data_IF_372649270810
#
_entry.id   IF_372649270810
#
_cell.length_a   1.000
_cell.length_b   1.000
_cell.length_c   1.000
_cell.angle_alpha   90.00
_cell.angle_beta   90.00
_cell.angle_gamma   90.00
#
_symmetry.space_group_name_H-M   'P 1'
#
loop_
_entity.id
_entity.type
_entity.pdbx_description
1 polymer ?
#
# COMPACT_ATOMS: atom_id res chain seq x y z
N UNK A 1 -11.54 -21.69 -43.11
CA UNK A 1 -10.77 -21.22 -42.22
C UNK A 1 -9.38 -21.59 -42.72
N UNK A 2 -8.68 -20.97 -42.88
CA UNK A 2 -7.03 -21.50 -43.28
C UNK A 2 -6.55 -21.82 -42.21
N UNK A 3 -5.77 -23.54 -42.47
CA UNK A 3 -4.95 -24.39 -41.15
C UNK A 3 -3.73 -22.96 -40.99
N UNK A 4 -3.36 -22.99 -39.78
CA UNK A 4 -2.63 -22.35 -39.28
C UNK A 4 -1.03 -23.05 -39.69
N UNK A 5 -0.85 -24.13 -40.30
CA UNK A 5 0.22 -24.77 -40.77
C UNK A 5 0.57 -24.21 -42.29
N UNK A 6 -0.46 -23.37 -43.29
CA UNK A 6 -0.41 -22.88 -44.38
C UNK A 6 0.42 -21.58 -43.98
N UNK A 7 0.27 -20.90 -43.13
CA UNK A 7 0.72 -19.59 -43.05
C UNK A 7 2.11 -19.75 -42.73
N UNK A 8 3.11 -19.26 -44.16
CA UNK A 8 4.12 -19.43 -44.32
C UNK A 8 4.60 -18.12 -44.76
N UNK A 9 5.55 -17.42 -43.92
CA UNK A 9 5.91 -16.36 -43.95
C UNK A 9 6.29 -15.31 -43.03
N UNK A 10 6.85 -14.16 -43.20
CA UNK A 10 6.19 -13.02 -42.13
C UNK A 10 5.20 -12.61 -43.11
N UNK A 11 4.11 -12.68 -41.42
CA UNK A 11 2.49 -11.89 -41.65
C UNK A 11 2.89 -10.38 -41.60
N UNK A 12 1.98 -9.51 -42.52
CA UNK A 12 2.19 -8.30 -42.72
C UNK A 12 1.68 -7.34 -41.57
N UNK A 13 2.41 -6.45 -41.57
CA UNK A 13 2.22 -5.32 -40.26
C UNK A 13 0.77 -5.23 -40.43
N UNK A 14 -0.22 -5.63 -39.22
CA UNK A 14 -1.48 -5.47 -39.36
C UNK A 14 -1.51 -4.64 -38.23
N UNK A 15 -2.29 -3.86 -38.37
CA UNK A 15 -2.69 -2.70 -37.74
C UNK A 15 -3.81 -3.35 -36.24
N UNK A 16 -3.37 -3.24 -34.70
CA UNK A 16 -3.47 -3.76 -33.82
C UNK A 16 -5.15 -3.43 -33.42
N UNK A 17 -5.88 -2.17 -34.53
CA UNK A 17 -7.17 -1.86 -34.26
C UNK A 17 -7.87 -2.83 -34.75
N UNK A 18 -7.71 -3.54 -35.47
CA UNK A 18 -8.95 -4.86 -35.68
C UNK A 18 -8.34 -6.21 -34.71
N UNK A 19 -7.89 -6.30 -33.59
CA UNK A 19 -7.39 -7.22 -33.17
C UNK A 19 -8.51 -6.94 -32.09
N UNK A 20 -9.32 -8.27 -31.69
CA UNK A 20 -10.29 -8.98 -31.02
C UNK A 20 -9.84 -9.49 -30.20
N UNK A 21 -10.22 -9.64 -28.93
CA UNK A 21 -9.86 -10.47 -27.82
C UNK A 21 -8.23 -10.66 -27.19
N UNK A 22 -7.68 -9.46 -27.42
CA UNK A 22 -6.69 -8.98 -26.38
C UNK A 22 -7.12 -8.16 -25.48
N UNK A 23 -7.52 -8.81 -24.39
CA UNK A 23 -7.33 -8.22 -22.92
C UNK A 23 -5.84 -7.74 -22.47
N UNK A 24 -5.92 -6.13 -22.67
CA UNK A 24 -4.64 -6.09 -22.08
C UNK A 24 -5.36 -6.36 -20.25
N UNK A 25 -3.85 -7.15 -19.84
CA UNK A 25 -3.32 -7.14 -18.23
C UNK A 25 -3.49 -5.72 -18.13
N UNK A 26 -4.49 -5.92 -16.65
CA UNK A 26 -4.89 -4.33 -16.29
C UNK A 26 -3.83 -4.41 -15.17
N UNK A 27 -3.62 -3.34 -14.51
CA UNK A 27 -2.97 -3.29 -13.55
C UNK A 27 -4.32 -3.24 -11.79
N UNK A 28 -5.61 -3.65 -12.42
CA UNK A 28 -6.49 -3.48 -11.52
C UNK A 28 -6.45 -4.83 -10.96
N UNK A 29 -7.07 -5.03 -10.02
CA UNK A 29 -7.81 -3.89 -8.76
C UNK A 29 -6.35 -2.47 -8.05
N UNK A 30 -6.56 -1.34 -8.08
CA UNK A 30 -6.03 -0.58 -7.44
C UNK A 30 -6.19 0.73 -6.65
N UNK A 31 -5.69 0.70 -5.45
CA UNK A 31 -6.18 1.85 -5.09
C UNK A 31 -4.93 2.98 -4.14
N UNK A 32 -5.37 4.14 -3.78
CA UNK A 32 -4.62 5.08 -3.27
C UNK A 32 -5.12 5.51 -1.75
N UNK A 33 -5.13 5.06 -0.36
CA UNK A 33 -5.85 5.58 0.50
C UNK A 33 -4.79 7.19 1.73
N UNK A 34 -5.39 8.18 2.29
CA UNK A 34 -4.71 8.51 3.34
C UNK A 34 -5.55 9.15 4.09
N UNK A 35 -5.06 9.15 5.57
CA UNK A 35 -6.00 9.96 6.27
C UNK A 35 -6.48 11.27 6.16
N UNK A 36 -7.51 11.64 6.93
CA UNK A 36 -8.16 13.22 6.65
C UNK A 36 -7.76 14.25 7.47
N UNK A 37 -7.29 13.98 8.58
CA UNK A 37 -6.84 14.29 9.40
C UNK A 37 -5.57 14.00 10.32
N UNK A 38 -4.98 14.74 10.85
CA UNK A 38 -3.63 14.50 11.47
C UNK A 38 -4.40 13.99 12.86
N UNK A 39 -4.10 12.81 13.45
CA UNK A 39 -4.76 12.57 14.85
C UNK A 39 -4.69 10.93 15.08
N UNK A 40 -4.42 10.11 14.09
CA UNK A 40 -4.51 8.96 14.69
C UNK A 40 -3.74 8.56 15.51
N UNK A 41 -4.08 8.32 16.46
CA UNK A 41 -3.71 8.13 17.86
C UNK A 41 -2.98 6.66 18.30
N UNK A 42 -1.72 6.53 17.95
CA UNK A 42 -0.82 5.20 18.48
C UNK A 42 -0.49 4.78 19.67
N UNK A 43 -1.32 4.06 20.21
CA UNK A 43 -0.78 3.62 21.46
C UNK A 43 0.71 3.15 21.77
N UNK A 44 1.03 3.37 22.68
CA UNK A 44 2.31 3.25 22.96
C UNK A 44 2.88 1.36 22.95
N UNK A 45 3.45 0.67 22.54
CA UNK A 45 3.83 -0.72 22.77
C UNK A 45 2.89 -1.62 21.97
N UNK A 46 1.77 -1.55 21.55
CA UNK A 46 0.48 -1.38 20.95
C UNK A 46 0.67 -1.75 19.32
N UNK A 47 0.36 -3.29 18.56
CA UNK A 47 -0.39 -2.68 17.32
C UNK A 47 -1.20 -2.10 17.22
N UNK A 48 -1.47 -1.05 16.38
CA UNK A 48 -2.89 -0.85 15.89
C UNK A 48 -3.03 -0.48 14.55
N UNK A 49 -3.65 -0.83 13.84
CA UNK A 49 -4.38 -0.27 12.52
C UNK A 49 -4.74 1.20 12.59
N UNK A 50 -3.67 1.14 10.75
CA UNK A 50 -3.87 3.04 10.57
C UNK A 50 -5.30 2.84 10.10
N UNK A 51 -5.99 4.33 10.41
CA UNK A 51 -7.17 4.17 9.49
C UNK A 51 -6.77 5.64 8.57
N UNK A 52 -7.11 5.00 7.03
CA UNK A 52 -7.51 5.06 6.07
C UNK A 52 -8.69 5.80 5.65
N UNK A 53 -9.07 7.23 6.26
CA UNK A 53 -10.49 7.13 5.63
C UNK A 53 -11.20 8.40 4.45
N UNK A 54 -9.52 8.84 3.87
CA UNK A 54 -10.00 9.57 2.82
C UNK A 54 -9.11 8.70 1.43
N UNK A 55 -10.42 8.00 0.45
CA UNK A 55 -9.54 7.43 -1.19
C UNK A 55 -9.24 8.40 -2.18
N UNK A 56 -8.04 8.53 -2.08
CA UNK A 56 -7.62 9.02 -3.47
C UNK A 56 -8.03 8.75 -4.85
N UNK A 57 -8.13 7.29 -5.21
CA UNK A 57 -8.59 6.57 -6.07
C UNK A 57 -8.91 5.02 -5.84
N UNK A 58 -9.85 4.60 -6.35
CA UNK A 58 -10.29 2.99 -5.92
C UNK A 58 -11.12 1.81 -7.18
N UNK A 59 -10.03 1.68 -7.98
CA UNK A 59 -10.67 1.50 -9.33
C UNK A 59 -11.66 0.38 -9.62
N UNK A 60 -11.51 -0.46 -8.64
CA UNK A 60 -12.88 -1.95 -8.53
C UNK A 60 -13.46 -1.59 -7.29
N UNK A 61 -13.52 -0.62 -6.38
CA UNK A 61 -14.24 -1.04 -5.12
C UNK A 61 -14.21 -1.53 -4.11
N UNK A 62 -12.77 -1.79 -3.83
CA UNK A 62 -11.83 -3.04 -3.15
C UNK A 62 -11.14 -2.36 -2.13
N UNK A 63 -11.12 -1.22 -1.67
CA UNK A 63 -10.77 -0.85 -0.68
C UNK A 63 -11.88 -0.02 0.43
N UNK A 64 -12.57 -0.55 1.46
CA UNK A 64 -13.23 -0.08 2.40
C UNK A 64 -12.87 -0.12 3.56
N UNK A 65 -13.20 0.34 4.73
CA UNK A 65 -12.58 0.24 6.07
C UNK A 65 -11.38 0.35 6.51
N UNK A 66 -10.53 1.11 5.59
CA UNK A 66 -9.23 0.34 5.89
C UNK A 66 -8.67 -0.69 5.86
N UNK A 67 -9.01 -1.06 5.11
CA UNK A 67 -8.87 -2.71 4.23
C UNK A 67 -8.83 -3.00 2.97
N UNK A 68 -7.61 -3.27 2.15
CA UNK A 68 -7.64 -3.83 1.10
C UNK A 68 -8.21 -5.27 0.69
N UNK A 69 -9.43 -5.89 0.02
CA UNK A 69 -9.49 -6.72 -0.40
C UNK A 69 -9.76 -7.32 -2.06
N UNK A 70 -8.66 -7.61 -2.92
CA UNK A 70 -8.63 -7.87 -3.63
C UNK A 70 -9.41 -9.03 -4.43
N UNK A 71 -10.56 -8.96 -5.27
CA UNK A 71 -11.18 -10.19 -5.62
C UNK A 71 -9.96 -10.91 -6.64
N UNK A 72 -9.28 -10.21 -7.12
CA UNK A 72 -8.70 -10.89 -8.40
C UNK A 72 -7.10 -12.05 -7.70
N UNK A 73 -7.66 -12.60 -8.21
CA UNK A 73 -5.52 -13.28 -7.81
C UNK A 73 -4.72 -13.07 -8.17
N UNK A 74 -3.43 -12.64 -7.71
CA UNK A 74 -2.30 -12.23 -8.66
C UNK A 74 -1.15 -12.00 -7.68
N UNK A 75 -0.21 -11.01 -8.01
CA UNK A 75 0.54 -10.48 -7.38
C UNK A 75 0.48 -8.88 -7.21
N UNK A 76 0.52 -8.38 -6.09
CA UNK A 76 0.00 -7.19 -5.86
C UNK A 76 1.21 -6.48 -4.90
N UNK A 77 1.86 -5.35 -5.54
CA UNK A 77 2.53 -4.37 -5.19
C UNK A 77 2.36 -3.32 -4.16
N UNK A 78 2.74 -3.58 -2.17
CA UNK A 78 2.23 -2.35 -1.62
C UNK A 78 3.14 -1.44 -1.43
N UNK A 79 2.72 -0.18 -1.24
CA UNK A 79 3.41 0.89 -0.76
C UNK A 79 2.64 1.66 0.07
N UNK A 80 3.57 1.63 1.23
CA UNK A 80 2.96 2.86 2.18
C UNK A 80 3.96 3.46 3.18
N UNK A 81 3.88 4.73 3.55
CA UNK A 81 4.38 5.85 3.94
C UNK A 81 3.87 5.84 5.33
N UNK A 82 4.39 6.23 6.12
CA UNK A 82 3.50 6.57 7.82
C UNK A 82 4.78 7.67 8.12
N UNK A 83 3.87 8.99 8.53
CA UNK A 83 4.54 10.03 8.49
C UNK A 83 4.15 10.24 10.45
N UNK A 84 5.32 10.09 11.38
CA UNK A 84 4.76 9.90 12.86
C UNK A 84 5.06 11.76 13.24
N UNK A 85 4.33 12.57 14.03
CA UNK A 85 4.32 13.45 14.28
C UNK A 85 5.25 12.82 16.07
N UNK A 86 5.80 13.99 16.60
CA UNK A 86 6.25 14.15 18.25
C UNK A 86 7.03 12.72 18.39
N UNK A 87 7.79 12.15 17.73
CA UNK A 87 8.64 11.13 17.91
C UNK A 87 9.48 10.98 18.94
N UNK A 88 10.03 10.17 20.01
CA UNK A 88 11.02 10.85 21.08
C UNK A 88 12.24 10.15 20.40
N UNK A 89 13.26 10.53 20.97
CA UNK A 89 14.63 10.06 20.80
C UNK A 89 14.84 8.65 20.98
N UNK A 90 15.14 7.86 20.07
CA UNK A 90 15.96 6.48 20.49
C UNK A 90 14.49 5.32 20.71
N UNK A 91 14.07 5.62 19.86
CA UNK A 91 12.71 4.37 19.90
C UNK A 91 12.49 3.64 18.85
N UNK A 92 11.78 2.58 19.13
CA UNK A 92 11.64 1.50 17.54
C UNK A 92 10.58 1.93 17.35
N UNK A 93 10.10 1.92 15.81
CA UNK A 93 8.89 2.39 15.37
C UNK A 93 8.93 1.45 14.16
N UNK A 94 7.69 0.91 13.44
CA UNK A 94 7.54 0.02 13.03
C UNK A 94 6.05 -0.10 11.84
N UNK A 95 6.27 -0.37 10.92
CA UNK A 95 5.11 -0.41 9.79
C UNK A 95 4.70 -2.06 9.76
N UNK A 96 4.04 -2.43 9.91
CA UNK A 96 3.92 -3.75 9.23
C UNK A 96 2.11 -3.90 7.81
N UNK A 97 2.94 -4.43 6.79
CA UNK A 97 1.64 -4.83 6.38
C UNK A 97 1.29 -6.60 6.91
N UNK A 98 -0.29 -6.59 7.28
CA UNK A 98 -0.53 -7.76 7.36
C UNK A 98 -1.83 -8.28 6.61
N UNK A 99 -1.55 -9.52 6.11
CA UNK A 99 -2.44 -10.33 5.47
C UNK A 99 -3.21 -11.36 5.96
N UNK A 100 -4.60 -11.49 6.15
CA UNK A 100 -5.61 -12.03 7.01
C UNK A 100 -5.66 -12.27 8.31
N UNK A 101 -5.39 -11.03 8.94
CA UNK A 101 -5.17 -10.35 10.18
C UNK A 101 -3.57 -10.84 10.71
N UNK A 102 -3.02 -11.68 9.87
CA UNK A 102 -1.47 -12.22 10.26
C UNK A 102 -0.44 -11.07 9.80
N UNK A 103 0.68 -10.64 10.40
CA UNK A 103 1.99 -9.81 10.03
C UNK A 103 2.75 -10.65 8.60
N UNK A 104 2.27 -9.97 7.77
CA UNK A 104 3.28 -10.76 6.62
C UNK A 104 4.33 -9.77 6.12
N UNK A 105 4.20 -8.65 6.58
CA UNK A 105 6.06 -8.24 5.80
C UNK A 105 6.14 -6.82 7.37
N UNK A 106 7.38 -6.68 8.06
CA UNK A 106 7.51 -5.17 8.71
C UNK A 106 8.73 -5.01 8.35
N UNK A 107 8.54 -3.49 8.44
CA UNK A 107 9.99 -2.70 8.44
C UNK A 107 9.78 -2.01 9.90
N UNK A 108 11.42 -1.64 10.21
CA UNK A 108 12.06 -1.08 11.68
C UNK A 108 12.36 -0.31 11.51
N UNK A 109 12.49 1.57 11.51
CA UNK A 109 13.63 2.37 11.74
C UNK A 109 13.08 2.81 13.33
N UNK A 110 14.68 3.25 13.55
CA UNK A 110 14.83 3.80 14.67
C UNK A 110 14.96 5.48 14.42
N UNK A 111 14.04 5.76 15.82
CA UNK A 111 14.25 7.50 15.06
C UNK A 111 15.55 8.23 16.07
N UNK A 112 15.81 9.12 15.49
CA UNK A 112 17.22 10.33 15.99
C UNK A 112 16.91 11.14 16.31
N UNK A 113 16.74 11.56 17.51
CA UNK A 113 16.18 13.58 17.46
C UNK A 113 17.44 13.50 18.29
N UNK A 114 18.23 14.73 17.91
CA UNK A 114 19.57 15.14 17.76
C UNK A 114 19.42 16.40 19.18
N UNK A 115 18.11 16.90 19.18
CA UNK A 115 18.15 18.11 19.77
C UNK A 115 17.40 17.76 21.28
N UNK A 116 16.74 16.31 21.78
CA UNK A 116 16.55 16.07 23.09
C UNK A 116 15.18 16.77 23.83
N UNK A 117 14.44 17.51 22.90
CA UNK A 117 13.29 18.09 23.61
C UNK A 117 12.14 17.50 22.85
N UNK A 118 11.28 17.49 23.85
CA UNK A 118 9.39 17.05 23.87
C UNK A 118 9.25 17.93 22.60
N UNK A 119 8.79 17.43 21.27
CA UNK A 119 8.60 17.91 20.33
C UNK A 119 9.07 17.78 18.95
N UNK A 120 9.87 16.02 18.94
CA UNK A 120 10.68 16.13 18.45
C UNK A 120 10.27 16.39 16.75
N UNK A 121 11.24 15.75 16.31
CA UNK A 121 10.96 15.84 14.20
C UNK A 121 10.22 15.10 13.90
N UNK A 122 9.65 15.42 12.59
CA UNK A 122 8.55 14.54 11.91
C UNK A 122 9.70 13.41 11.40
N UNK A 123 9.07 12.37 11.82
CA UNK A 123 9.53 10.63 11.01
C UNK A 123 8.99 10.47 10.22
N UNK A 124 9.53 9.84 9.21
CA UNK A 124 8.89 8.95 8.43
C UNK A 124 9.78 8.02 7.73
N UNK A 125 8.84 6.48 7.37
CA UNK A 125 9.26 5.80 7.32
C UNK A 125 8.62 4.96 5.82
N UNK A 126 8.71 4.24 4.77
CA UNK A 126 7.87 3.82 3.74
C UNK A 126 8.74 2.12 3.99
N UNK A 127 7.46 1.22 3.46
CA UNK A 127 7.40 0.06 3.41
C UNK A 127 6.86 -0.33 1.94
N UNK A 128 7.71 -1.15 1.17
CA UNK A 128 7.42 -1.75 -0.10
C UNK A 128 7.72 -3.05 -0.09
N UNK A 129 6.72 -3.43 -0.72
CA UNK A 129 6.47 -5.05 -0.92
C UNK A 129 5.83 -5.87 -2.13
N UNK A 130 5.82 -7.11 -2.16
CA UNK A 130 5.26 -7.30 -3.50
C UNK A 130 4.55 -8.67 -2.61
N UNK A 131 3.02 -8.85 -2.64
CA UNK A 131 2.75 -10.50 -2.08
C UNK A 131 1.71 -10.99 -3.14
N UNK A 132 1.53 -12.06 -3.03
CA UNK A 132 0.55 -12.79 -3.47
C UNK A 132 -0.33 -12.49 -3.05
N UNK A 133 -1.96 -12.94 -3.97
CA UNK A 133 -3.68 -12.68 -3.33
C UNK A 133 -3.89 -13.66 -3.48
N UNK A 134 -4.84 -14.22 -3.01
CA UNK A 134 -5.93 -14.99 -4.09
C UNK A 134 -7.50 -14.26 -3.51
N UNK A 135 -8.73 -14.52 -3.97
CA UNK A 135 -9.79 -14.21 -4.40
C UNK A 135 -10.33 -13.48 -2.82
N UNK A 136 -10.37 -14.22 -1.97
CA UNK A 136 -10.54 -13.82 -0.40
C UNK A 136 -9.47 -13.41 0.47
N UNK A 137 -8.17 -13.34 -0.16
CA UNK A 137 -7.02 -12.19 0.77
C UNK A 137 -7.86 -10.78 1.32
N UNK A 138 -7.04 -10.26 1.96
CA UNK A 138 -7.48 -9.07 2.88
C UNK A 138 -6.14 -8.17 3.53
N UNK A 139 -5.92 -6.96 3.03
CA UNK A 139 -4.45 -6.58 3.48
C UNK A 139 -4.47 -5.38 4.42
N UNK A 140 -3.83 -4.99 5.52
CA UNK A 140 -4.19 -3.65 6.13
C UNK A 140 -2.78 -3.50 6.14
N UNK A 141 -2.97 -2.23 6.59
CA UNK A 141 -1.21 -1.53 7.83
C UNK A 141 -1.57 -1.37 9.12
N UNK A 142 -0.90 -1.82 10.27
CA UNK A 142 -0.47 -1.62 11.04
C UNK A 142 0.92 -0.98 11.54
N UNK A 143 1.22 -0.18 12.76
CA UNK A 143 1.86 0.63 13.18
C UNK A 143 2.19 0.01 14.87
N UNK A 144 3.24 0.20 15.43
CA UNK A 144 3.75 -0.13 16.42
C UNK A 144 4.62 0.95 17.01
N UNK A 145 4.94 1.79 17.94
CA UNK A 145 5.61 2.55 18.39
C UNK A 145 5.88 2.61 20.08
N UNK A 146 7.02 2.86 20.40
CA UNK A 146 7.50 2.68 21.61
C UNK A 146 7.79 3.78 22.40
N UNK A 147 7.58 4.82 22.40
CA UNK A 147 7.91 5.92 22.68
C UNK A 147 6.81 6.67 23.53
N UNK A 148 5.49 6.19 23.36
CA UNK A 148 4.00 7.35 24.12
C UNK A 148 3.33 6.87 23.13
N UNK A 149 2.10 7.82 23.17
CA UNK A 149 1.23 8.11 22.27
C UNK A 149 1.69 8.77 21.12
N UNK A 150 1.53 8.49 20.02
CA UNK A 150 1.59 9.29 18.46
C UNK A 150 0.83 9.19 18.00
N UNK A 151 0.96 10.59 16.92
CA UNK A 151 -0.13 10.49 15.93
C UNK A 151 0.67 9.96 14.23
N UNK A 152 -0.28 9.44 13.34
CA UNK A 152 -0.05 9.67 12.07
C UNK A 152 -0.62 10.59 11.37
N UNK A 153 0.12 11.25 10.91
CA UNK A 153 0.18 12.51 9.92
C UNK A 153 -0.64 12.02 8.93
N UNK A 154 -1.91 12.73 8.95
CA UNK A 154 -2.66 13.25 8.19
C UNK A 154 -2.05 14.19 6.45
N UNK A 155 -3.74 14.58 5.70
CA UNK A 155 -3.67 15.45 4.82
C UNK A 155 -3.69 16.46 5.27
N UNK A 156 -3.88 17.19 6.05
CA UNK A 156 -3.97 18.68 6.55
C UNK A 156 -2.03 19.28 6.33
N UNK A 157 -1.52 18.46 5.59
CA UNK A 157 -0.37 18.87 5.78
C UNK A 157 0.15 18.24 4.23
N UNK A 158 0.77 18.83 3.20
CA UNK A 158 0.88 18.91 1.71
C UNK A 158 2.01 17.35 2.01
N UNK A 159 2.44 16.72 2.69
CA UNK A 159 3.36 15.87 2.73
C UNK A 159 2.58 14.59 4.19
N UNK A 160 1.73 13.54 3.87
CA UNK A 160 1.28 12.48 4.59
C UNK A 160 1.45 11.50 4.45
N UNK A 161 0.85 10.50 5.33
CA UNK A 161 0.90 9.23 5.28
C UNK A 161 -0.19 8.71 3.82
N UNK A 162 0.62 7.70 3.43
CA UNK A 162 -0.71 6.77 2.57
C UNK A 162 -0.11 5.62 2.59
N UNK A 163 -1.31 4.71 1.62
CA UNK A 163 -1.38 3.54 1.59
C UNK A 163 -2.09 2.85 0.29
N UNK A 164 -1.24 2.44 -0.88
CA UNK A 164 -1.38 2.17 -2.05
C UNK A 164 -0.98 0.66 -2.36
N UNK A 165 -1.92 0.13 -3.26
CA UNK A 165 -1.61 -1.10 -3.87
C UNK A 165 -2.07 -1.16 -5.35
N UNK A 166 -1.54 -2.04 -5.98
CA UNK A 166 -1.82 -2.15 -7.76
C UNK A 166 -1.66 -3.93 -7.96
N UNK A 167 -2.26 -3.91 -8.72
CA UNK A 167 -1.76 -5.44 -9.06
C UNK A 167 -1.04 -5.36 -10.22
N UNK A 168 0.01 -6.64 -9.94
CA UNK A 168 1.40 -6.42 -11.34
C UNK A 168 0.48 -7.31 -12.54
N UNK A 169 0.59 -6.50 -13.83
CA UNK A 169 0.00 -7.42 -15.06
C UNK A 169 1.28 -8.18 -14.99
N UNK A 170 0.40 -9.32 -15.82
CA UNK A 170 0.78 -10.60 -16.29
C UNK A 170 1.41 -11.54 -15.11
N UNK A 171 0.65 -11.13 -13.72
CA UNK A 171 1.60 -12.04 -12.40
C UNK A 171 -0.04 -12.97 -12.34
#
# INVERSE_FOLDING_TARGET
ALPAAQLTGTLPAISGANLTGITADDNTPAFMAVPHVDGDYIANTTWEKVLWTTEVYDTDGKFASSTFTPTVAGKYHFTCQIMWEQIDDRTNNHIALYKNGSEYHRVMFYSVNPDGGGGGPISSASLDVTAISDTDDYFEIYVNESSGARHVRGTTHSTGSYFSAFKLAGA
#
